data_IF_345691282683
#
_entry.id   IF_345691282683
#
_cell.length_a   1.000
_cell.length_b   1.000
_cell.length_c   1.000
_cell.angle_alpha   90.00
_cell.angle_beta   90.00
_cell.angle_gamma   90.00
#
_symmetry.space_group_name_H-M   'P 1'
#
loop_
_entity.id
_entity.type
_entity.pdbx_description
1 polymer ?
#
# COMPACT_ATOMS: atom_id res chain seq x y z
N UNK A 1 12.45 12.80 33.85
CA UNK A 1 12.30 11.45 33.82
C UNK A 1 12.69 10.47 34.85
N UNK A 2 11.16 10.00 35.15
CA UNK A 2 11.31 8.93 36.43
C UNK A 2 11.63 7.49 35.33
N UNK A 3 12.42 6.27 35.66
CA UNK A 3 12.89 5.18 35.04
C UNK A 3 11.35 4.69 34.55
N UNK A 4 10.81 4.18 35.40
CA UNK A 4 9.58 3.68 34.94
C UNK A 4 8.69 4.47 33.95
N UNK A 5 8.47 5.53 34.11
CA UNK A 5 8.03 6.30 32.50
C UNK A 5 8.68 6.05 31.10
N UNK A 6 10.13 5.72 31.36
CA UNK A 6 10.99 5.65 30.07
C UNK A 6 10.44 4.09 29.18
N UNK A 7 10.53 3.50 30.60
CA UNK A 7 10.37 1.95 30.23
C UNK A 7 8.81 2.07 29.41
N UNK A 8 7.82 2.42 30.00
CA UNK A 8 6.38 2.55 29.89
C UNK A 8 6.05 3.54 28.68
N UNK A 9 7.19 4.50 28.38
CA UNK A 9 7.00 4.54 26.42
C UNK A 9 7.96 4.03 25.77
N UNK A 10 9.07 3.34 25.73
CA UNK A 10 9.53 2.64 25.11
C UNK A 10 8.73 1.69 24.57
N UNK A 11 7.82 0.92 25.55
CA UNK A 11 7.03 -0.37 25.92
C UNK A 11 5.94 -0.16 24.97
N UNK A 12 5.30 1.13 24.88
CA UNK A 12 3.61 1.83 24.69
C UNK A 12 4.25 1.67 23.18
N UNK A 13 5.42 2.65 22.66
CA UNK A 13 5.97 2.63 21.41
C UNK A 13 6.40 1.19 20.53
N UNK A 14 7.01 -0.02 21.70
CA UNK A 14 6.61 -0.91 20.31
C UNK A 14 5.56 -1.60 20.70
N UNK A 15 4.77 -1.36 21.30
CA UNK A 15 3.16 -1.93 21.36
C UNK A 15 2.40 -1.52 19.70
N UNK A 16 2.34 0.37 19.29
CA UNK A 16 1.58 0.74 18.97
C UNK A 16 2.48 0.45 17.93
N UNK A 17 3.67 0.65 17.41
CA UNK A 17 4.78 0.51 16.18
C UNK A 17 4.05 -1.16 15.81
N UNK A 18 4.12 -2.14 16.48
CA UNK A 18 4.41 -3.28 16.30
C UNK A 18 3.08 -3.90 15.55
N UNK A 19 1.78 -2.89 16.24
CA UNK A 19 0.14 -2.99 15.81
C UNK A 19 0.30 -3.13 14.36
N UNK A 20 0.69 -1.93 13.87
CA UNK A 20 0.87 -1.25 12.67
C UNK A 20 1.59 -1.77 11.43
N UNK A 21 2.61 -2.28 11.87
CA UNK A 21 3.59 -2.66 11.09
C UNK A 21 3.06 -4.42 10.46
N UNK A 22 2.74 -4.93 11.73
CA UNK A 22 2.06 -6.19 12.13
C UNK A 22 0.88 -6.23 10.53
N UNK A 23 0.48 -5.27 10.53
CA UNK A 23 -1.37 -4.71 9.50
C UNK A 23 -0.32 -4.45 8.09
N UNK A 24 0.66 -3.85 8.01
CA UNK A 24 1.69 -3.99 6.76
C UNK A 24 1.84 -4.98 6.50
N UNK A 25 2.67 -6.22 7.30
CA UNK A 25 3.46 -7.30 6.88
C UNK A 25 2.53 -8.08 6.85
N UNK A 26 1.25 -8.55 6.95
CA UNK A 26 0.31 -8.86 6.87
C UNK A 26 -0.28 -8.89 5.46
N UNK A 27 0.08 -7.56 5.14
CA UNK A 27 -0.73 -7.08 3.63
C UNK A 27 0.25 -7.06 2.41
N UNK A 28 1.79 -7.81 2.48
CA UNK A 28 2.95 -7.72 2.13
C UNK A 28 3.13 -6.36 1.50
N UNK A 29 3.14 -5.23 2.17
CA UNK A 29 3.80 -4.34 2.27
C UNK A 29 4.82 -4.10 2.56
N UNK A 30 5.73 -2.59 1.20
CA UNK A 30 7.14 -2.25 2.22
C UNK A 30 6.89 -1.77 3.33
N UNK A 31 7.94 -1.65 4.18
CA UNK A 31 8.50 -1.55 5.55
C UNK A 31 7.34 -2.39 6.54
N UNK A 32 7.57 -3.28 6.74
CA UNK A 32 6.67 -4.35 7.43
C UNK A 32 6.60 -4.47 9.45
N UNK A 33 6.39 -4.89 9.67
CA UNK A 33 6.62 -5.30 11.11
C UNK A 33 7.75 -4.30 12.02
N UNK A 34 8.98 -4.89 11.80
CA UNK A 34 10.37 -4.49 12.58
C UNK A 34 10.56 -2.78 11.87
N UNK A 35 10.30 -2.47 10.82
CA UNK A 35 10.48 -0.96 10.70
C UNK A 35 9.64 0.10 11.29
N UNK A 36 8.60 -0.41 11.18
CA UNK A 36 7.40 0.69 12.10
C UNK A 36 8.12 0.72 13.68
N UNK A 37 8.79 -0.45 14.08
CA UNK A 37 8.84 -0.75 15.76
C UNK A 37 9.75 0.50 15.84
N UNK A 38 10.93 -0.11 15.11
CA UNK A 38 12.22 1.10 15.16
C UNK A 38 12.14 2.04 14.43
N UNK A 39 10.72 2.56 14.15
CA UNK A 39 10.76 4.07 13.67
C UNK A 39 9.73 4.74 14.92
N UNK A 40 8.84 3.82 15.79
CA UNK A 40 8.10 4.52 16.57
C UNK A 40 9.24 4.35 17.81
N UNK A 41 10.04 3.69 17.91
CA UNK A 41 11.21 3.52 19.26
C UNK A 41 11.96 5.16 19.02
N UNK A 42 12.63 4.99 18.07
CA UNK A 42 13.67 5.72 17.20
C UNK A 42 13.19 7.59 17.44
N UNK A 43 12.06 7.42 17.11
CA UNK A 43 11.43 9.00 17.16
C UNK A 43 10.97 9.16 19.12
N UNK A 44 10.25 8.22 19.85
CA UNK A 44 10.21 8.03 21.03
C UNK A 44 11.67 8.39 22.02
N UNK A 45 12.58 7.74 21.58
CA UNK A 45 13.95 7.86 22.67
C UNK A 45 14.58 9.20 21.87
N UNK A 46 14.82 10.15 20.60
CA UNK A 46 14.97 11.13 20.35
C UNK A 46 14.48 12.40 20.65
N UNK A 47 12.79 12.22 20.96
CA UNK A 47 12.17 13.27 22.03
C UNK A 47 12.49 13.15 23.19
N UNK A 48 12.95 12.15 24.14
CA UNK A 48 13.15 11.62 25.69
C UNK A 48 14.47 12.40 25.84
N UNK A 49 15.51 12.10 24.89
CA UNK A 49 17.01 12.96 25.11
C UNK A 49 16.58 14.18 25.27
N UNK A 50 15.62 14.68 24.34
CA UNK A 50 15.38 16.03 24.41
C UNK A 50 14.90 16.72 25.75
N UNK A 51 14.35 16.21 26.04
CA UNK A 51 13.46 16.33 27.30
C UNK A 51 14.77 15.84 29.04
N UNK A 52 15.72 15.07 28.59
CA UNK A 52 16.97 14.99 30.18
C UNK A 52 17.88 15.77 29.35
N UNK A 53 18.25 16.44 28.06
CA UNK A 53 18.90 17.99 27.83
C UNK A 53 17.97 18.93 28.93
N UNK A 54 16.63 19.32 28.90
CA UNK A 54 16.36 20.66 29.57
C UNK A 54 15.97 20.17 30.77
N UNK A 55 15.80 19.14 31.50
CA UNK A 55 15.79 18.96 33.03
C UNK A 55 17.86 18.83 33.27
N UNK A 56 18.50 18.39 32.24
CA UNK A 56 19.34 18.60 32.61
C UNK A 56 20.03 20.51 32.59
N UNK A 57 19.53 21.25 32.14
CA UNK A 57 19.47 22.29 31.83
C UNK A 57 19.25 23.53 33.01
N UNK A 58 17.77 22.80 33.17
CA UNK A 58 17.30 23.24 34.36
C UNK A 58 18.00 23.02 35.90
N UNK A 59 18.44 21.72 36.02
CA UNK A 59 19.27 21.25 37.77
C UNK A 59 20.39 22.56 36.86
N UNK A 60 21.43 22.90 36.42
CA UNK A 60 22.37 23.74 35.88
C UNK A 60 22.16 25.14 36.34
N UNK A 61 21.11 25.51 35.89
CA UNK A 61 20.89 27.06 35.98
C UNK A 61 20.10 27.01 37.44
N UNK A 62 20.03 26.22 38.51
CA UNK A 62 19.76 26.15 39.82
C UNK A 62 20.69 26.29 40.46
N UNK A 63 21.80 25.66 39.98
CA UNK A 63 23.03 25.47 40.67
C UNK A 63 23.71 26.83 40.67
N UNK A 64 23.83 27.48 39.36
CA UNK A 64 24.31 28.70 39.09
C UNK A 64 23.62 29.45 38.06
N UNK A 65 22.89 30.93 38.74
CA UNK A 65 22.09 31.53 37.97
C UNK A 65 22.58 32.14 36.95
N UNK A 66 23.90 32.23 36.34
CA UNK A 66 24.56 32.52 35.47
C UNK A 66 24.84 32.07 34.13
N UNK A 67 24.20 30.51 34.69
CA UNK A 67 23.84 29.66 33.12
C UNK A 67 22.82 29.86 32.59
N UNK A 68 21.69 30.70 33.04
CA UNK A 68 20.71 31.07 32.35
C UNK A 68 20.78 31.79 31.35
N UNK A 69 21.96 32.77 30.89
CA UNK A 69 22.05 33.80 30.15
C UNK A 69 23.19 33.09 28.69
N UNK A 70 23.16 31.70 29.27
CA UNK A 70 24.23 31.07 28.56
C UNK A 70 24.08 30.06 27.53
N UNK A 71 22.84 29.16 28.26
CA UNK A 71 21.84 27.93 27.80
C UNK A 71 20.93 28.37 27.28
N UNK A 72 20.74 28.03 25.86
CA UNK A 72 19.38 27.75 25.43
C UNK A 72 19.17 27.22 25.23
N UNK A 73 17.76 26.46 24.96
CA UNK A 73 17.16 25.44 24.93
C UNK A 73 15.94 25.31 23.76
N UNK A 74 15.99 24.69 22.61
CA UNK A 74 14.33 24.66 21.16
C UNK A 74 14.07 23.94 21.56
N UNK A 75 13.19 24.07 22.51
CA UNK A 75 12.30 22.20 23.16
C UNK A 75 11.35 21.67 21.40
N UNK A 76 11.56 21.71 20.11
CA UNK A 76 11.04 21.42 19.39
C UNK A 76 12.22 20.80 18.24
N UNK A 77 13.58 21.49 18.55
CA UNK A 77 14.50 21.32 17.58
C UNK A 77 14.62 19.75 17.29
N UNK A 78 14.70 18.52 18.39
CA UNK A 78 14.89 17.18 17.58
C UNK A 78 13.57 16.80 17.35
N UNK A 79 12.64 17.02 17.70
CA UNK A 79 11.11 16.53 17.23
C UNK A 79 11.14 17.12 15.85
N UNK A 80 11.49 18.33 15.35
CA UNK A 80 11.68 18.44 13.89
C UNK A 80 12.63 18.08 13.16
N UNK A 81 13.67 17.83 13.56
CA UNK A 81 14.60 16.86 12.95
C UNK A 81 14.44 15.61 12.70
N UNK A 82 13.79 14.87 13.73
CA UNK A 82 13.15 13.20 13.68
C UNK A 82 11.76 13.45 12.30
N UNK A 83 11.19 14.74 12.24
CA UNK A 83 10.21 14.20 11.25
C UNK A 83 10.61 14.63 9.92
N UNK A 84 11.92 15.75 9.84
CA UNK A 84 12.43 15.75 8.37
C UNK A 84 13.58 14.46 8.16
N UNK A 85 13.96 13.35 9.37
CA UNK A 85 14.95 12.92 8.62
C UNK A 85 13.96 11.70 8.26
N UNK A 86 12.93 10.98 9.29
CA UNK A 86 11.69 10.45 8.24
C UNK A 86 11.64 10.15 6.88
N UNK A 87 11.68 11.54 6.70
CA UNK A 87 11.17 11.71 5.31
C UNK A 87 12.37 10.75 4.20
N UNK A 88 13.38 10.75 4.38
CA UNK A 88 14.44 10.33 3.34
C UNK A 88 14.12 8.41 4.06
N UNK A 89 13.53 7.77 4.90
CA UNK A 89 12.97 6.26 4.90
C UNK A 89 11.87 6.69 3.91
N UNK A 90 11.16 7.32 4.26
CA UNK A 90 9.59 7.47 3.09
C UNK A 90 9.92 6.91 2.02
N UNK A 91 10.70 8.27 1.36
CA UNK A 91 11.42 8.15 0.24
C UNK A 91 11.60 7.08 -0.38
N UNK A 92 12.68 6.35 0.13
CA UNK A 92 13.08 4.89 0.31
C UNK A 92 12.01 3.77 -0.32
N UNK A 93 10.92 4.39 0.47
CA UNK A 93 9.72 2.87 0.01
C UNK A 93 8.88 3.50 -1.50
N UNK A 94 9.51 4.11 -1.83
CA UNK A 94 8.91 5.19 -3.30
C UNK A 94 9.60 4.67 -4.19
N UNK A 95 8.86 3.60 -5.05
CA UNK A 95 9.39 3.22 -6.33
C UNK A 95 8.24 3.37 -7.42
N UNK A 96 8.98 3.55 -8.92
CA UNK A 96 8.64 3.55 -9.78
C UNK A 96 8.74 2.35 -10.62
N UNK A 97 7.98 1.87 -10.96
CA UNK A 97 7.50 0.31 -11.69
C UNK A 97 6.84 0.47 -12.78
N UNK A 98 7.40 0.35 -14.57
CA UNK A 98 6.52 0.73 -15.55
C UNK A 98 5.01 1.74 -15.32
N UNK A 99 5.97 2.79 -14.81
CA UNK A 99 5.16 3.66 -15.23
C UNK A 99 3.79 4.24 -13.92
N UNK A 100 4.20 3.07 -12.92
CA UNK A 100 3.11 2.96 -11.79
C UNK A 100 3.91 3.71 -10.63
N UNK A 101 3.60 4.37 -9.95
CA UNK A 101 4.25 4.67 -8.49
C UNK A 101 3.88 3.32 -7.03
N UNK A 102 4.66 3.04 -6.68
CA UNK A 102 4.02 2.07 -5.61
C UNK A 102 4.67 2.86 -4.14
N UNK A 103 4.19 2.80 -2.99
CA UNK A 103 5.20 2.83 -1.47
C UNK A 103 4.52 4.09 -1.17
N UNK A 104 3.63 4.92 -1.60
CA UNK A 104 3.39 6.15 -1.06
C UNK A 104 2.40 6.13 0.37
N UNK A 105 1.24 5.14 -0.19
CA UNK A 105 0.73 4.58 1.72
C UNK A 105 1.70 4.11 2.07
N UNK A 106 3.27 3.64 2.24
CA UNK A 106 3.98 3.04 2.99
C UNK A 106 4.64 3.94 3.51
N UNK A 107 5.07 4.72 2.72
CA UNK A 107 5.95 6.50 2.77
C UNK A 107 4.79 7.11 4.27
N UNK A 108 3.96 7.50 3.58
CA UNK A 108 3.11 7.76 4.88
C UNK A 108 2.59 7.55 6.16
N UNK A 109 2.68 6.01 6.32
CA UNK A 109 2.76 5.02 7.18
C UNK A 109 3.65 5.93 8.16
N UNK A 110 5.02 5.09 7.48
CA UNK A 110 6.18 5.34 7.95
C UNK A 110 6.36 7.13 9.05
N UNK A 111 5.74 7.71 7.82
CA UNK A 111 6.09 9.28 8.98
C UNK A 111 5.28 9.80 10.06
N UNK A 112 3.44 9.20 9.64
CA UNK A 112 2.49 9.21 10.86
C UNK A 112 3.09 8.46 12.22
N UNK A 113 3.79 7.29 12.00
CA UNK A 113 4.47 6.50 12.73
C UNK A 113 5.22 7.03 13.64
N UNK A 114 6.16 8.01 13.08
CA UNK A 114 7.29 8.31 13.82
C UNK A 114 6.59 9.51 14.42
N UNK A 115 5.48 10.58 14.55
CA UNK A 115 4.49 11.62 14.86
C UNK A 115 4.23 10.93 15.94
N UNK A 116 3.41 9.75 16.25
CA UNK A 116 2.89 8.79 16.97
C UNK A 116 4.25 8.73 18.12
N UNK A 117 5.40 8.37 17.47
CA UNK A 117 6.37 7.91 18.55
C UNK A 117 6.77 9.34 19.33
N UNK A 118 7.08 10.45 18.49
CA UNK A 118 7.43 11.85 19.48
C UNK A 118 6.45 12.14 20.13
N UNK A 119 4.99 11.82 20.03
CA UNK A 119 3.62 12.26 20.79
C UNK A 119 3.65 10.92 22.22
N UNK A 120 4.26 9.71 21.58
CA UNK A 120 4.46 8.91 23.17
C UNK A 120 5.75 9.41 23.86
N UNK A 121 6.86 10.22 23.57
CA UNK A 121 8.11 10.52 23.86
C UNK A 121 7.96 11.71 24.81
N UNK A 122 7.34 12.45 24.47
CA UNK A 122 6.75 13.42 24.88
C UNK A 122 5.79 13.57 25.92
N UNK A 123 4.93 11.86 26.39
CA UNK A 123 3.98 11.95 26.88
C UNK A 123 2.80 11.95 26.93
N UNK A 124 2.44 12.60 25.59
CA UNK A 124 0.41 12.83 25.00
C UNK A 124 0.22 11.46 24.58
N UNK A 125 -0.10 10.87 25.55
CA UNK A 125 -0.64 9.34 25.51
C UNK A 125 -2.48 9.82 24.71
N UNK A 126 -2.60 10.51 25.12
CA UNK A 126 -4.12 10.91 24.53
C UNK A 126 -3.84 10.77 22.80
N UNK A 127 -3.22 11.80 22.66
CA UNK A 127 -2.91 12.14 21.44
C UNK A 127 -2.18 10.94 20.35
N UNK A 128 -1.48 10.61 20.97
CA UNK A 128 -0.48 8.75 20.64
C UNK A 128 -1.67 8.07 20.22
N UNK A 129 -2.47 7.74 21.43
CA UNK A 129 -3.98 6.95 20.76
C UNK A 129 -4.75 7.52 19.52
N UNK A 130 -4.92 8.40 19.67
CA UNK A 130 -6.23 9.11 19.15
C UNK A 130 -5.21 9.11 17.54
N UNK A 131 -4.26 9.46 17.64
CA UNK A 131 -3.26 9.25 15.95
C UNK A 131 -3.14 7.57 15.65
N UNK A 132 -3.21 6.77 16.76
CA UNK A 132 -3.20 5.70 16.33
C UNK A 132 -3.80 4.87 15.86
N UNK A 133 -5.45 4.97 16.24
CA UNK A 133 -6.77 4.58 15.70
C UNK A 133 -6.77 5.70 14.57
N UNK A 134 -6.72 6.35 14.19
CA UNK A 134 -6.70 7.49 13.08
C UNK A 134 -5.90 6.57 11.69
N UNK A 135 -4.47 6.67 12.40
CA UNK A 135 -4.10 5.71 11.14
C UNK A 135 -4.37 4.28 11.21
N UNK A 136 -5.01 3.16 12.14
CA UNK A 136 -5.73 1.87 11.28
C UNK A 136 -6.45 2.49 11.07
N UNK A 137 -7.48 3.17 11.42
CA UNK A 137 -8.63 3.63 10.45
C UNK A 137 -8.26 3.74 8.73
N UNK A 138 -7.46 4.38 8.63
CA UNK A 138 -6.95 4.95 7.14
C UNK A 138 -6.73 3.48 6.54
N UNK A 139 -5.23 2.71 7.60
CA UNK A 139 -4.90 1.74 6.64
C UNK A 139 -6.20 0.57 6.12
N UNK A 140 -7.14 0.16 7.02
CA UNK A 140 -7.90 -1.07 6.63
C UNK A 140 -9.07 -0.55 6.30
N UNK A 141 -9.99 0.20 6.84
CA UNK A 141 -11.44 0.86 6.48
C UNK A 141 -11.19 1.29 5.01
N UNK A 142 -10.62 2.39 4.32
CA UNK A 142 -10.39 3.51 3.43
C UNK A 142 -10.00 2.10 2.47
N UNK A 143 -9.00 1.52 2.63
CA UNK A 143 -8.69 0.54 1.74
C UNK A 143 -9.52 -0.44 1.11
N UNK A 144 -10.46 -0.88 2.21
CA UNK A 144 -12.13 -2.01 1.75
C UNK A 144 -12.77 -0.45 1.04
N UNK A 145 -12.74 0.23 0.80
CA UNK A 145 -13.87 1.24 0.35
C UNK A 145 -13.28 1.51 -1.04
N UNK A 146 -11.79 2.20 -1.36
CA UNK A 146 -11.23 2.13 -2.48
C UNK A 146 -11.33 0.83 -3.08
N UNK A 147 -11.30 -0.73 -2.81
CA UNK A 147 -11.32 -1.46 -3.46
C UNK A 147 -12.79 -1.93 -3.72
N UNK A 148 -13.76 -1.40 -2.85
CA UNK A 148 -15.27 -1.16 -2.83
C UNK A 148 -15.94 -0.65 -4.36
N UNK A 149 -15.28 0.55 -4.29
CA UNK A 149 -15.82 1.94 -5.12
C UNK A 149 -14.71 1.88 -6.54
N UNK A 150 -13.53 1.37 -6.72
CA UNK A 150 -12.74 1.64 -7.46
C UNK A 150 -12.36 0.51 -8.22
N UNK A 151 -12.26 -0.40 -7.27
CA UNK A 151 -11.95 -1.50 -8.23
C UNK A 151 -13.38 -1.99 -8.60
N UNK A 152 -14.24 -1.47 -9.42
CA UNK A 152 -15.33 -2.28 -10.11
C UNK A 152 -14.98 -2.72 -11.71
N UNK A 153 -13.62 -2.26 -12.14
CA UNK A 153 -13.54 -3.24 -13.38
C UNK A 153 -12.37 -4.26 -13.25
N UNK A 154 -13.13 -5.29 -13.18
CA UNK A 154 -12.75 -6.63 -13.12
C UNK A 154 -12.09 -7.13 -14.38
N UNK A 155 -10.26 -7.26 -14.72
CA UNK A 155 -10.19 -7.71 -15.64
C UNK A 155 -9.53 -9.22 -15.33
N UNK A 156 -10.02 -9.85 -16.90
CA UNK A 156 -10.04 -11.23 -17.06
C UNK A 156 -9.42 -11.23 -18.36
N UNK A 157 -8.46 -12.36 -18.34
CA UNK A 157 -7.76 -12.79 -19.63
C UNK A 157 -8.57 -14.85 -20.14
N UNK A 158 -8.81 -13.65 -21.37
CA UNK A 158 -9.89 -15.34 -21.95
C UNK A 158 -9.33 -15.39 -23.46
N UNK A 159 -8.93 -16.74 -23.33
CA UNK A 159 -8.34 -17.31 -24.50
C UNK A 159 -9.12 -18.10 -25.52
N UNK A 160 -9.76 -17.85 -26.38
CA UNK A 160 -10.53 -18.26 -27.52
C UNK A 160 -9.83 -18.86 -28.60
N UNK A 161 -10.51 -20.23 -29.05
CA UNK A 161 -9.23 -21.12 -30.17
C UNK A 161 -10.84 -20.92 -31.07
N UNK A 162 -10.63 -20.77 -32.32
CA UNK A 162 -11.43 -20.61 -33.56
C UNK A 162 -10.86 -20.93 -34.42
N UNK A 163 -11.65 -21.33 -35.51
CA UNK A 163 -11.36 -21.94 -37.37
C UNK A 163 -10.99 -20.45 -37.89
N UNK A 164 -10.34 -20.22 -38.95
CA UNK A 164 -9.90 -19.28 -39.78
C UNK A 164 -10.73 -19.01 -40.79
N UNK A 165 -11.67 -18.96 -40.31
CA UNK A 165 -13.45 -18.42 -41.13
C UNK A 165 -13.54 -16.47 -41.36
N UNK A 166 -13.67 -16.14 -42.13
CA UNK A 166 -14.03 -14.86 -42.38
C UNK A 166 -14.74 -14.19 -41.78
N UNK A 167 -14.61 -12.93 -40.28
CA UNK A 167 -14.88 -12.34 -39.57
C UNK A 167 -15.14 -13.16 -37.94
N UNK A 168 -14.83 -13.95 -37.99
CA UNK A 168 -14.74 -14.39 -36.64
C UNK A 168 -14.30 -13.66 -35.34
N UNK A 169 -12.99 -12.76 -35.50
CA UNK A 169 -12.75 -11.86 -34.92
C UNK A 169 -13.04 -10.39 -34.35
N UNK A 170 -14.00 -10.08 -35.97
CA UNK A 170 -14.78 -8.74 -35.79
C UNK A 170 -16.07 -8.89 -34.94
N UNK A 171 -16.68 -10.35 -35.39
CA UNK A 171 -17.74 -10.87 -34.42
C UNK A 171 -17.26 -10.60 -32.64
N UNK A 172 -16.23 -11.43 -32.51
CA UNK A 172 -15.84 -11.26 -30.61
C UNK A 172 -15.66 -10.02 -30.30
N UNK A 173 -15.16 -9.00 -31.49
CA UNK A 173 -14.54 -7.70 -30.83
C UNK A 173 -15.73 -6.73 -30.92
N UNK A 174 -17.09 -7.31 -31.70
CA UNK A 174 -18.50 -6.30 -31.89
C UNK A 174 -19.06 -6.86 -30.15
N UNK A 175 -19.48 -8.71 -30.62
CA UNK A 175 -20.25 -8.70 -28.94
C UNK A 175 -19.10 -8.20 -27.51
N UNK A 176 -18.09 -7.93 -27.64
CA UNK A 176 -17.45 -7.58 -26.69
C UNK A 176 -17.70 -5.66 -26.09
N UNK A 177 -17.63 -5.02 -27.45
CA UNK A 177 -17.54 -3.62 -27.19
C UNK A 177 -19.53 -3.38 -27.27
N UNK A 178 -20.26 -3.91 -27.68
CA UNK A 178 -21.90 -3.95 -27.11
C UNK A 178 -22.21 -4.09 -26.18
N UNK A 179 -21.69 -4.95 -25.47
CA UNK A 179 -21.73 -5.29 -23.93
C UNK A 179 -21.11 -4.31 -23.03
N UNK A 180 -20.09 -3.35 -23.44
CA UNK A 180 -19.63 -2.41 -22.75
C UNK A 180 -18.60 -2.85 -21.99
N UNK A 181 -17.89 -4.18 -22.70
CA UNK A 181 -16.22 -4.62 -22.02
C UNK A 181 -15.42 -3.77 -23.15
N UNK A 182 -14.63 -3.24 -22.07
CA UNK A 182 -12.98 -2.56 -22.51
C UNK A 182 -11.95 -3.64 -22.99
N UNK A 183 -11.80 -3.74 -24.03
CA UNK A 183 -10.30 -4.65 -24.59
C UNK A 183 -9.40 -3.83 -23.96
N UNK A 184 -8.31 -4.69 -23.28
CA UNK A 184 -6.99 -3.64 -23.29
C UNK A 184 -6.12 -4.20 -23.90
N UNK A 185 -5.36 -5.11 -24.37
CA UNK A 185 -5.02 -5.86 -24.69
C UNK A 185 -5.10 -7.34 -26.02
N UNK A 186 -5.18 -7.23 -26.97
CA UNK A 186 -4.91 -8.65 -27.76
C UNK A 186 -3.94 -8.94 -28.32
N UNK A 187 -3.45 -10.55 -28.38
CA UNK A 187 -2.32 -11.25 -28.68
C UNK A 187 -2.87 -12.46 -29.80
N UNK A 188 -2.74 -12.40 -30.73
CA UNK A 188 -3.00 -13.23 -31.53
C UNK A 188 -1.62 -14.26 -31.65
N UNK A 189 -1.94 -15.38 -31.58
CA UNK A 189 -1.20 -16.63 -31.26
C UNK A 189 -1.94 -17.95 -32.51
N UNK A 190 -0.67 -18.38 -33.64
CA UNK A 190 -1.21 -19.19 -34.82
C UNK A 190 -1.01 -20.76 -34.01
N UNK A 191 -1.92 -21.57 -34.25
CA UNK A 191 -1.05 -22.91 -34.01
C UNK A 191 -1.37 -23.84 -35.23
N UNK A 192 -0.29 -24.43 -35.79
CA UNK A 192 -1.01 -25.62 -36.71
C UNK A 192 -1.44 -26.98 -35.37
N UNK A 193 -2.33 -27.72 -36.03
CA UNK A 193 -2.78 -28.93 -35.02
C UNK A 193 -2.98 -29.71 -36.18
N UNK A 194 -2.35 -30.52 -36.86
CA UNK A 194 -2.96 -31.64 -37.74
C UNK A 194 -3.82 -31.28 -38.63
N UNK A 195 -3.08 -30.62 -39.73
CA UNK A 195 -3.78 -30.21 -41.13
C UNK A 195 -4.95 -29.37 -40.96
N UNK A 196 -5.42 -29.26 -39.59
CA UNK A 196 -6.62 -28.05 -39.20
C UNK A 196 -5.65 -26.31 -38.51
N UNK A 197 -5.99 -25.38 -39.58
CA UNK A 197 -5.74 -24.36 -38.95
C UNK A 197 -5.99 -23.83 -38.25
N UNK A 198 -5.88 -23.75 -36.94
CA UNK A 198 -6.40 -22.94 -35.43
C UNK A 198 -5.76 -21.90 -34.84
N UNK A 199 -6.54 -20.65 -35.26
CA UNK A 199 -5.96 -19.47 -34.27
C UNK A 199 -6.30 -19.12 -33.34
N UNK A 200 -5.68 -18.95 -32.52
CA UNK A 200 -5.64 -18.63 -30.58
C UNK A 200 -5.47 -17.50 -30.54
N UNK A 201 -6.41 -16.74 -30.18
CA UNK A 201 -6.49 -15.16 -29.20
C UNK A 201 -6.36 -15.10 -27.97
N UNK A 202 -5.73 -14.61 -27.54
CA UNK A 202 -5.26 -14.14 -25.52
C UNK A 202 -5.99 -12.66 -25.85
N UNK A 203 -7.44 -12.42 -25.34
CA UNK A 203 -7.61 -11.40 -24.63
C UNK A 203 -7.50 -10.81 -23.30
N UNK A 204 -7.09 -9.65 -22.55
CA UNK A 204 -7.20 -9.15 -21.84
C UNK A 204 -8.32 -7.77 -21.67
N UNK A 205 -9.84 -8.33 -20.89
CA UNK A 205 -10.45 -7.58 -20.96
C UNK A 205 -10.70 -6.95 -19.74
N UNK A 206 -11.73 -5.68 -19.32
CA UNK A 206 -12.03 -5.31 -18.33
C UNK A 206 -13.76 -4.77 -18.40
N UNK A 207 -13.91 -5.10 -17.32
CA UNK A 207 -15.59 -5.46 -17.11
C UNK A 207 -16.19 -4.92 -16.04
N UNK A 208 -17.29 -3.85 -15.92
CA UNK A 208 -17.76 -3.47 -14.29
C UNK A 208 -19.06 -4.61 -14.03
N UNK A 209 -19.19 -4.99 -14.75
CA UNK A 209 -20.87 -5.75 -14.89
C UNK A 209 -20.72 -7.33 -15.00
N UNK A 210 -20.72 -8.40 -14.23
CA UNK A 210 -19.97 -9.88 -14.81
C UNK A 210 -21.26 -10.43 -15.23
N UNK A 211 -22.81 -10.22 -15.34
CA UNK A 211 -24.05 -10.28 -15.43
C UNK A 211 -23.53 -10.51 -17.13
N UNK A 212 -23.09 -9.21 -17.86
CA UNK A 212 -23.30 -8.57 -18.99
C UNK A 212 -21.61 -9.55 -19.71
N UNK A 213 -20.53 -9.84 -18.24
CA UNK A 213 -19.58 -10.65 -19.24
C UNK A 213 -19.56 -12.28 -19.34
N UNK A 214 -20.67 -12.61 -18.69
CA UNK A 214 -20.83 -14.27 -18.52
C UNK A 214 -22.05 -14.24 -19.85
N UNK A 215 -23.04 -13.64 -20.34
CA UNK A 215 -23.75 -13.63 -21.38
C UNK A 215 -23.14 -13.05 -22.83
N UNK A 216 -21.63 -12.47 -22.58
CA UNK A 216 -21.29 -12.65 -24.11
C UNK A 216 -20.35 -13.68 -23.94
N UNK A 217 -19.58 -14.63 -22.48
CA UNK A 217 -19.41 -16.13 -23.24
C UNK A 217 -20.19 -16.63 -23.33
N UNK A 218 -21.89 -17.02 -23.20
CA UNK A 218 -22.58 -17.78 -23.39
C UNK A 218 -22.59 -17.37 -25.34
N UNK A 219 -23.24 -16.73 -25.19
CA UNK A 219 -23.26 -16.37 -27.11
C UNK A 219 -21.76 -16.44 -27.79
N UNK A 220 -20.39 -15.96 -27.29
CA UNK A 220 -19.77 -16.64 -28.05
C UNK A 220 -19.16 -18.03 -28.07
N UNK A 221 -19.65 -18.69 -26.96
CA UNK A 221 -19.70 -20.36 -26.67
C UNK A 221 -20.86 -21.03 -27.84
N UNK A 222 -21.84 -19.80 -28.32
CA UNK A 222 -22.44 -20.46 -29.17
C UNK A 222 -22.24 -20.78 -30.91
N UNK A 223 -21.20 -19.64 -31.15
CA UNK A 223 -21.16 -19.65 -31.73
C UNK A 223 -20.42 -21.01 -32.55
N UNK A 224 -20.72 -21.53 -34.17
CA UNK A 224 -20.05 -23.35 -34.15
C UNK A 224 -18.73 -22.62 -34.74
N UNK A 225 -17.94 -21.80 -34.78
CA UNK A 225 -16.35 -21.73 -35.45
C UNK A 225 -15.76 -21.31 -34.11
N UNK A 226 -16.50 -21.63 -33.24
CA UNK A 226 -15.30 -21.14 -31.86
C UNK A 226 -15.85 -22.29 -31.32
N UNK A 227 -14.11 -22.78 -30.70
CA UNK A 227 -14.00 -24.19 -30.36
C UNK A 227 -13.77 -24.38 -29.11
N UNK A 228 -12.93 -23.20 -28.37
CA UNK A 228 -12.81 -23.37 -26.78
C UNK A 228 -12.60 -21.79 -26.39
N UNK A 229 -13.00 -21.70 -25.01
CA UNK A 229 -13.29 -20.25 -24.36
C UNK A 229 -12.83 -21.15 -23.10
N UNK A 230 -11.18 -20.78 -23.26
CA UNK A 230 -10.94 -20.41 -21.67
C UNK A 230 -10.65 -19.22 -20.88
N UNK A 231 -11.31 -18.90 -19.91
CA UNK A 231 -11.21 -17.98 -18.71
C UNK A 231 -10.07 -17.95 -17.41
N UNK A 232 -9.54 -17.05 -17.38
CA UNK A 232 -8.47 -16.86 -16.54
C UNK A 232 -8.50 -15.23 -16.07
N UNK A 233 -9.43 -15.63 -14.72
CA UNK A 233 -9.43 -14.67 -14.16
C UNK A 233 -8.26 -14.13 -13.63
N UNK A 234 -8.02 -13.00 -13.92
CA UNK A 234 -6.73 -12.03 -13.45
C UNK A 234 -7.63 -11.90 -11.92
N UNK A 235 -7.28 -12.54 -10.77
CA UNK A 235 -7.23 -11.87 -9.37
C UNK A 235 -5.65 -11.16 -9.95
N UNK A 236 -5.60 -10.10 -9.21
CA UNK A 236 -4.83 -9.10 -9.76
C UNK A 236 -3.68 -10.08 -8.69
N UNK A 237 -2.93 -10.75 -9.01
CA UNK A 237 -1.75 -11.42 -8.41
C UNK A 237 -0.90 -10.31 -8.03
N UNK A 238 -1.04 -9.60 -6.85
CA UNK A 238 -0.42 -8.78 -6.55
C UNK A 238 0.83 -9.75 -6.82
N UNK A 239 1.81 -8.87 -7.95
CA UNK A 239 3.10 -9.81 -8.53
C UNK A 239 3.66 -9.74 -6.84
N UNK A 240 3.85 -11.15 -6.26
CA UNK A 240 5.02 -11.97 -6.22
C UNK A 240 6.01 -12.46 -7.22
N UNK A 241 6.34 -11.70 -7.14
CA UNK A 241 8.34 -12.61 -8.04
C UNK A 241 8.91 -11.13 -8.44
N UNK A 242 9.81 -11.45 -7.41
CA UNK A 242 10.76 -10.50 -7.42
C UNK A 242 11.42 -9.41 -6.29
#
# INVERSE_FOLDING_TARGET
LDRKQVVFRIFLSIVIGGAIGFERERKNRPAGFRTHILVCIGSCIAVMIQLYIIQYMKEMIQIDGDFKYLLSADISRMASQVITGVGFLGAGTIIRDKGAVKGLTTAASIWVVACIGISVGLGFYFLSLVGFLGLIVSLIVFENIESSVIDKNKEYNISIEYLPKNNVIEYIIEELLKNEITIKSIRIFHKNINENRTIKIKLTISTNNRLNFLSVIQNLQSNKNIHDINILKINKIKNRML
#
